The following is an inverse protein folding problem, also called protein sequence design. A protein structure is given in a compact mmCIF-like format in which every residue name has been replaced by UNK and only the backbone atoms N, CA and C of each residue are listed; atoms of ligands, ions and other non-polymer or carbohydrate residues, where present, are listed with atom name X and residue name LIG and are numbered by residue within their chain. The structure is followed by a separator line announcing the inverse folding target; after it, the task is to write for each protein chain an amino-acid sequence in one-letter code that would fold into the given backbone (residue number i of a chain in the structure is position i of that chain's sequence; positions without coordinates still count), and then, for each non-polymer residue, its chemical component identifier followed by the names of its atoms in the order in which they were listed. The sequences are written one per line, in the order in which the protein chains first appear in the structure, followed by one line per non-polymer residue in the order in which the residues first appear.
data_IF_345162185502
#
_entry.id   IF_345162185502
#
_cell.length_a   1.000
_cell.length_b   1.000
_cell.length_c   1.000
_cell.angle_alpha   90.00
_cell.angle_beta   90.00
_cell.angle_gamma   90.00
#
_symmetry.space_group_name_H-M   'P 1'
#
loop_
_entity.id
_entity.type
_entity.pdbx_description
1 polymer ?
#
# COMPACT_ATOMS: atom_id res chain seq x y z
N UNK A 1 33.10 -14.18 29.81
CA UNK A 1 32.39 -13.81 28.73
C UNK A 1 32.50 -14.39 26.85
N UNK A 2 31.29 -14.93 26.63
CA UNK A 2 31.64 -16.20 25.05
C UNK A 2 31.73 -15.04 24.39
N UNK A 3 32.80 -14.38 23.64
CA UNK A 3 33.08 -13.86 22.22
C UNK A 3 32.63 -14.60 21.20
N UNK A 4 31.84 -13.97 20.36
CA UNK A 4 31.20 -14.32 19.07
C UNK A 4 32.28 -14.91 18.15
N UNK A 5 32.43 -16.43 17.68
CA UNK A 5 33.25 -17.07 17.03
C UNK A 5 33.47 -15.93 15.94
N UNK A 6 35.16 -15.99 15.44
CA UNK A 6 35.52 -15.39 13.91
C UNK A 6 34.65 -15.41 12.71
N UNK A 7 34.24 -17.00 12.81
CA UNK A 7 33.33 -17.23 11.31
C UNK A 7 31.80 -16.47 11.37
N UNK A 8 31.26 -16.69 12.98
CA UNK A 8 30.12 -15.70 12.99
C UNK A 8 30.02 -14.24 12.79
N UNK A 9 31.20 -13.61 13.33
CA UNK A 9 31.40 -12.68 13.20
C UNK A 9 31.64 -11.90 11.62
N UNK A 10 32.52 -12.61 10.68
CA UNK A 10 32.77 -12.09 9.25
C UNK A 10 31.07 -12.61 8.35
N UNK A 11 30.31 -13.55 9.11
CA UNK A 11 29.32 -13.56 8.07
C UNK A 11 28.14 -12.15 8.59
N UNK A 12 28.51 -11.99 10.36
CA UNK A 12 27.75 -10.66 10.66
C UNK A 12 28.20 -9.40 9.62
N UNK A 13 29.06 -9.39 9.62
CA UNK A 13 29.59 -8.03 8.57
C UNK A 13 28.96 -8.35 7.50
N UNK A 14 29.25 -9.24 6.55
CA UNK A 14 28.50 -9.27 5.11
C UNK A 14 27.23 -9.64 5.05
N UNK A 15 26.16 -9.72 6.48
CA UNK A 15 25.04 -9.50 6.28
C UNK A 15 24.70 -8.11 6.33
N UNK A 16 25.74 -7.24 7.16
CA UNK A 16 25.61 -5.25 7.56
C UNK A 16 25.45 -4.71 5.99
N UNK A 17 26.94 -4.92 5.33
CA UNK A 17 27.42 -4.83 3.98
C UNK A 17 26.47 -4.78 2.88
N UNK A 18 25.70 -6.52 3.16
CA UNK A 18 24.25 -6.76 2.01
C UNK A 18 23.00 -5.47 2.32
N UNK A 19 22.93 -5.43 3.89
CA UNK A 19 21.59 -4.69 4.12
C UNK A 19 21.64 -3.25 3.91
N UNK A 20 23.31 -2.85 3.65
CA UNK A 20 23.24 -1.25 4.23
C UNK A 20 23.47 -0.96 2.24
N UNK A 21 23.93 -1.83 1.47
CA UNK A 21 23.89 -1.96 0.08
C UNK A 21 21.93 -1.86 -0.59
N UNK A 22 21.56 -2.64 0.10
CA UNK A 22 19.87 -2.68 -0.25
C UNK A 22 19.32 -1.40 0.10
N UNK A 23 19.33 -0.71 1.12
CA UNK A 23 19.29 0.25 1.79
C UNK A 23 19.24 1.33 0.67
N UNK A 24 20.73 1.46 0.36
CA UNK A 24 20.86 2.51 -0.61
C UNK A 24 20.18 2.51 -1.68
N UNK A 25 19.85 1.29 -2.46
CA UNK A 25 19.81 0.92 -3.74
C UNK A 25 17.74 1.20 -3.30
N UNK A 26 17.02 1.42 -2.24
CA UNK A 26 15.86 1.14 -1.89
C UNK A 26 15.50 2.83 -1.86
N UNK A 27 16.61 3.58 -1.82
CA UNK A 27 16.68 5.24 -1.18
C UNK A 27 16.62 5.71 -2.97
N UNK A 28 17.41 5.18 -3.56
CA UNK A 28 17.65 5.63 -5.03
C UNK A 28 16.58 5.53 -5.87
N UNK A 29 15.71 4.30 -5.66
CA UNK A 29 14.04 4.18 -5.94
C UNK A 29 13.11 5.09 -5.40
N UNK A 30 13.08 5.37 -3.85
CA UNK A 30 12.39 6.16 -3.59
C UNK A 30 12.37 7.23 -4.10
N UNK A 31 13.49 7.92 -4.88
CA UNK A 31 13.84 9.03 -5.05
C UNK A 31 13.10 9.27 -6.20
N UNK A 32 13.33 8.26 -6.94
CA UNK A 32 13.19 8.16 -8.49
C UNK A 32 11.47 8.30 -8.61
N UNK A 33 11.02 7.31 -7.40
CA UNK A 33 9.29 7.43 -7.47
C UNK A 33 9.03 8.95 -6.79
N UNK A 34 9.59 10.09 -6.20
CA UNK A 34 9.15 11.21 -5.61
C UNK A 34 9.32 12.05 -7.39
N UNK A 35 10.58 11.69 -8.12
CA UNK A 35 10.57 12.81 -9.28
C UNK A 35 9.87 12.29 -10.10
N UNK A 36 9.24 10.97 -10.69
CA UNK A 36 7.56 10.93 -10.86
C UNK A 36 6.78 11.41 -10.62
N UNK A 37 6.56 11.12 -9.71
CA UNK A 37 5.12 12.50 -8.89
C UNK A 37 5.11 13.78 -9.14
N UNK A 38 6.71 14.39 -9.20
CA UNK A 38 7.18 15.84 -9.39
C UNK A 38 6.57 16.58 -10.95
N UNK A 39 7.44 14.91 -11.83
CA UNK A 39 6.38 15.33 -13.35
C UNK A 39 5.33 15.34 -12.81
N UNK A 40 4.89 13.95 -12.50
CA UNK A 40 3.07 14.00 -12.95
C UNK A 40 2.40 15.51 -12.18
N UNK A 41 2.81 16.30 -11.36
CA UNK A 41 2.31 16.92 -10.81
C UNK A 41 2.35 18.60 -11.41
N UNK A 42 3.67 18.40 -12.60
CA UNK A 42 4.35 19.66 -12.79
C UNK A 42 3.55 19.52 -14.41
N UNK A 43 2.86 18.58 -15.00
CA UNK A 43 2.04 18.48 -15.85
C UNK A 43 0.32 18.91 -15.65
N UNK A 44 0.06 18.75 -14.39
CA UNK A 44 -1.16 18.90 -13.78
C UNK A 44 -2.01 17.78 -13.35
N UNK A 45 -1.45 16.87 -12.93
CA UNK A 45 -1.89 15.50 -12.04
C UNK A 45 -1.77 15.95 -10.63
N UNK A 46 -3.26 15.25 -10.22
CA UNK A 46 -2.99 15.21 -8.62
C UNK A 46 -2.45 13.95 -7.93
N UNK A 47 -0.74 14.09 -7.79
CA UNK A 47 -0.46 13.12 -7.06
C UNK A 47 -1.29 12.92 -5.82
N UNK A 48 -2.18 13.20 -5.26
CA UNK A 48 -2.80 12.45 -3.89
C UNK A 48 -3.81 11.42 -4.80
N UNK A 49 -4.57 11.55 -5.80
CA UNK A 49 -5.59 10.53 -6.14
C UNK A 49 -4.34 9.36 -7.15
N UNK A 50 -3.22 9.76 -7.57
CA UNK A 50 -2.38 8.84 -7.94
C UNK A 50 -1.80 7.83 -7.35
N UNK A 51 -1.44 8.66 -6.43
CA UNK A 51 -1.27 7.60 -4.40
C UNK A 51 -1.82 6.57 -4.16
N UNK A 52 -3.53 6.95 -4.28
CA UNK A 52 -4.74 6.25 -3.98
C UNK A 52 -4.98 5.23 -5.02
N UNK A 53 -5.09 5.65 -6.30
CA UNK A 53 -4.93 4.46 -7.49
C UNK A 53 -3.73 3.59 -7.31
N UNK A 54 -2.51 4.05 -6.83
CA UNK A 54 -1.67 2.94 -7.04
C UNK A 54 -1.94 2.34 -5.49
N UNK A 55 -2.02 2.10 -4.48
CA UNK A 55 -2.81 1.89 -3.69
C UNK A 55 -3.99 0.77 -3.78
N UNK A 56 -4.74 1.36 -4.35
CA UNK A 56 -6.18 0.82 -4.59
C UNK A 56 -5.85 -1.21 -5.82
N UNK A 57 -4.52 -0.59 -6.54
CA UNK A 57 -4.00 -1.89 -7.70
C UNK A 57 -3.38 -2.55 -6.83
N UNK A 58 -2.86 -2.28 -5.63
CA UNK A 58 -2.03 -3.32 -5.25
C UNK A 58 -3.09 -4.35 -4.56
N UNK A 59 -4.28 -4.22 -4.96
CA UNK A 59 -5.13 -4.83 -3.82
C UNK A 59 -5.95 -5.85 -4.64
N UNK A 60 -6.46 -7.13 -4.63
CA UNK A 60 -6.63 -7.98 -5.50
C UNK A 60 -8.01 -7.40 -5.89
N UNK A 61 -9.34 -7.74 -6.75
CA UNK A 61 -9.89 -7.12 -7.28
C UNK A 61 -11.75 -7.70 -6.53
N UNK A 62 -11.13 -8.87 -5.45
CA UNK A 62 -12.13 -9.40 -4.31
C UNK A 62 -12.07 -8.39 -3.11
N UNK A 63 -10.46 -7.69 -2.72
CA UNK A 63 -10.68 -7.27 -1.57
C UNK A 63 -11.01 -5.95 -1.71
N UNK A 64 -11.18 -5.47 -3.26
CA UNK A 64 -11.55 -4.10 -3.67
C UNK A 64 -12.85 -3.88 -3.73
N UNK A 65 -13.49 -5.23 -4.20
CA UNK A 65 -14.82 -5.17 -3.73
C UNK A 65 -15.69 -5.15 -2.33
N UNK A 66 -14.88 -6.04 -1.97
CA UNK A 66 -15.43 -6.25 -0.33
C UNK A 66 -15.16 -4.46 0.28
N UNK A 67 -14.47 -4.14 0.35
CA UNK A 67 -14.52 -3.12 0.73
C UNK A 67 -15.42 -1.43 0.05
N UNK A 68 -15.35 -1.73 -1.41
CA UNK A 68 -16.08 -1.03 -1.41
C UNK A 68 -17.57 -0.63 -1.63
N UNK A 69 -18.26 -1.99 -1.04
CA UNK A 69 -19.11 -2.56 -1.05
C UNK A 69 -19.79 -2.41 0.86
N UNK A 70 -18.58 -2.75 1.56
CA UNK A 70 -18.80 -2.02 2.77
C UNK A 70 -19.15 -0.66 2.91
N UNK A 71 -18.02 0.28 2.15
CA UNK A 71 -18.22 1.74 2.21
C UNK A 71 -19.87 2.29 1.71
N UNK A 72 -20.05 1.57 0.46
CA UNK A 72 -21.53 2.22 0.12
C UNK A 72 -22.19 1.94 0.93
N UNK A 73 -22.58 0.50 1.69
CA UNK A 73 -23.33 0.60 2.70
C UNK A 73 -23.01 1.83 3.65
N UNK A 74 -22.20 2.06 3.91
CA UNK A 74 -22.00 3.16 5.10
C UNK A 74 -22.23 4.20 4.82
N UNK A 75 -21.71 4.83 3.16
CA UNK A 75 -22.17 6.03 2.95
C UNK A 75 -23.83 6.25 2.74
N UNK A 76 -24.20 5.37 2.08
CA UNK A 76 -25.58 5.37 2.46
C UNK A 76 -26.43 5.62 3.84
N UNK A 77 -26.33 4.96 4.55
CA UNK A 77 -26.25 5.16 6.03
C UNK A 77 -26.18 6.43 6.75
N UNK A 78 -25.22 6.97 6.04
CA UNK A 78 -24.92 8.42 6.48
C UNK A 78 -25.29 9.40 5.67
N UNK A 79 -25.92 9.02 4.83
CA UNK A 79 -27.20 10.29 3.79
C UNK A 79 -26.02 10.76 2.73
N UNK A 80 -24.39 9.79 2.39
CA UNK A 80 -23.57 10.54 1.85
C UNK A 80 -24.66 9.74 0.09
N UNK A 81 -25.03 8.96 -0.01
CA UNK A 81 -25.67 7.99 -1.35
C UNK A 81 -27.17 8.23 -1.13
N UNK A 82 -27.48 8.65 -2.29
CA UNK A 82 -28.98 8.55 -2.43
C UNK A 82 -29.85 7.73 -2.57
N UNK A 83 -28.70 6.66 -3.71
CA UNK A 83 -29.37 5.31 -4.29
C UNK A 83 -29.02 4.43 -2.96
N UNK A 84 -29.94 3.23 -2.77
CA UNK A 84 -29.91 2.11 -1.78
C UNK A 84 -28.10 1.47 -2.36
N UNK A 85 -28.04 0.64 -1.59
CA UNK A 85 -26.42 -0.20 -1.81
C UNK A 85 -26.18 -1.23 -2.83
N UNK A 86 -26.22 -1.70 -3.78
CA UNK A 86 -26.14 -2.75 -4.31
C UNK A 86 -26.34 -4.04 -3.86
N UNK A 87 -27.20 -5.34 -4.47
CA UNK A 87 -26.93 -6.42 -3.51
C UNK A 87 -25.57 -6.66 -3.74
N UNK A 88 -24.77 -6.81 -4.54
CA UNK A 88 -23.06 -7.11 -4.15
C UNK A 88 -22.28 -6.27 -2.64
N UNK A 89 -22.96 -5.41 -2.58
CA UNK A 89 -22.19 -4.37 -1.89
C UNK A 89 -22.78 -4.71 -0.29
N UNK A 90 -24.33 -4.99 -0.18
CA UNK A 90 -25.04 -5.55 0.92
C UNK A 90 -24.17 -6.94 1.65
N UNK A 91 -23.93 -8.00 0.33
CA UNK A 91 -23.51 -9.38 0.77
C UNK A 91 -22.17 -9.04 1.41
N UNK A 92 -21.24 -8.09 0.77
CA UNK A 92 -19.92 -7.78 1.14
C UNK A 92 -19.90 -7.44 2.54
N UNK A 93 -20.90 -6.32 3.09
CA UNK A 93 -20.72 -6.14 4.31
C UNK A 93 -21.51 -7.34 5.61
N UNK A 94 -22.33 -8.19 5.26
CA UNK A 94 -22.80 -9.39 5.67
C UNK A 94 -21.68 -10.93 5.83
N UNK A 95 -20.73 -10.75 4.73
CA UNK A 95 -20.09 -11.01 4.66
C UNK A 95 -18.46 -10.87 5.34
N UNK A 96 -18.29 -9.84 6.03
CA UNK A 96 -17.67 -8.74 6.39
C UNK A 96 -17.83 -9.07 8.15
N UNK A 97 -18.82 -8.95 8.47
CA UNK A 97 -19.46 -9.36 9.86
C UNK A 97 -19.65 -10.41 10.65
N UNK A 98 -19.59 -11.54 9.98
CA UNK A 98 -19.68 -12.97 10.22
C UNK A 98 -17.50 -13.02 10.69
#
# INVERSE_FOLDING_TARGET
MTTLQASTQAQLRQYIEQIERLEEEKKAIASDIKDKFAEAKAIGFDTKAMRKIIQLRKKSDVERQEEEGILEVYMHALGMLNEAPSEASVNAFLEAAE
#
